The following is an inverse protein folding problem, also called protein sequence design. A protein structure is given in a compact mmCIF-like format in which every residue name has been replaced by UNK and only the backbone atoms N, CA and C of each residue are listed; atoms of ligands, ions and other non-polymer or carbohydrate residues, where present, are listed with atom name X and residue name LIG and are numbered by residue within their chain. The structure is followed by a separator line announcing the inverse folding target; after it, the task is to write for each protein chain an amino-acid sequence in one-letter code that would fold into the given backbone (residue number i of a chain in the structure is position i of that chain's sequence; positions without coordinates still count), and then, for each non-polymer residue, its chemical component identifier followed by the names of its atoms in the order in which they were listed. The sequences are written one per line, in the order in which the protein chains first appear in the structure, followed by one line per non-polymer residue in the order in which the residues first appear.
data_IF_734048373353
#
_entry.id   IF_734048373353
#
_cell.length_a   1.000
_cell.length_b   1.000
_cell.length_c   1.000
_cell.angle_alpha   90.00
_cell.angle_beta   90.00
_cell.angle_gamma   90.00
#
_symmetry.space_group_name_H-M   'P 1'
#
loop_
_entity.id
_entity.type
_entity.pdbx_description
1 polymer ?
#
# COMPACT_ATOMS: atom_id res chain seq x y z
N UNK A 1 -21.29 11.92 -3.37
CA UNK A 1 -20.86 10.75 -2.57
C UNK A 1 -21.84 9.66 -3.23
N UNK A 2 -20.92 8.44 -3.41
CA UNK A 2 -21.72 7.32 -3.50
C UNK A 2 -22.07 6.34 -2.80
N UNK A 3 -23.18 5.57 -2.49
CA UNK A 3 -23.41 4.66 -1.63
C UNK A 3 -23.05 3.04 -2.06
N UNK A 4 -22.39 2.52 -1.14
CA UNK A 4 -21.73 0.83 -1.46
C UNK A 4 -22.81 -0.10 -0.53
N UNK A 5 -23.31 -1.03 -0.55
CA UNK A 5 -23.66 -1.80 0.14
C UNK A 5 -23.05 -3.44 0.00
N UNK A 6 -22.28 -3.08 0.74
CA UNK A 6 -21.15 -4.56 0.70
C UNK A 6 -21.92 -5.35 2.17
N UNK A 7 -21.60 -6.87 2.02
CA UNK A 7 -21.72 -8.04 2.91
C UNK A 7 -20.09 -7.90 3.04
N UNK A 8 -19.47 -7.72 4.54
CA UNK A 8 -18.53 -8.06 5.00
C UNK A 8 -18.86 -9.07 5.96
N UNK A 9 -17.66 -10.09 6.29
CA UNK A 9 -17.44 -11.03 8.06
C UNK A 9 -17.89 -10.44 9.25
N UNK A 10 -18.68 -10.48 10.05
CA UNK A 10 -18.49 -10.28 11.44
C UNK A 10 -17.34 -9.57 12.13
N UNK A 11 -16.43 -10.65 11.97
CA UNK A 11 -15.46 -10.17 12.65
C UNK A 11 -14.37 -9.47 12.35
N UNK A 12 -14.60 -8.94 10.80
CA UNK A 12 -13.78 -8.02 10.17
C UNK A 12 -14.43 -6.78 10.28
N UNK A 13 -15.71 -6.78 10.49
CA UNK A 13 -16.97 -5.21 10.85
C UNK A 13 -16.18 -4.78 11.94
N UNK A 14 -16.56 -6.20 12.89
CA UNK A 14 -16.17 -5.53 14.66
C UNK A 14 -14.83 -4.78 14.81
N UNK A 15 -13.98 -5.81 13.98
CA UNK A 15 -12.62 -5.26 14.47
C UNK A 15 -12.27 -3.80 13.42
N UNK A 16 -12.65 -3.60 12.44
CA UNK A 16 -12.75 -2.44 11.78
C UNK A 16 -13.66 -1.44 12.62
N UNK A 17 -14.68 -1.32 13.07
CA UNK A 17 -15.13 -0.60 13.97
C UNK A 17 -14.57 0.03 14.93
N UNK A 18 -13.58 -1.07 15.76
CA UNK A 18 -13.30 -0.81 17.21
C UNK A 18 -12.13 -0.15 16.76
N UNK A 19 -11.11 0.14 15.76
CA UNK A 19 -9.83 0.16 15.27
C UNK A 19 -10.30 1.62 15.27
N UNK A 20 -11.15 1.77 13.95
CA UNK A 20 -11.64 3.21 13.19
C UNK A 20 -12.11 3.86 14.31
N UNK A 21 -13.07 3.44 15.45
CA UNK A 21 -13.36 3.90 16.89
C UNK A 21 -12.13 4.94 17.75
N UNK A 22 -11.28 4.22 17.90
CA UNK A 22 -9.77 4.34 18.16
C UNK A 22 -9.11 5.53 17.50
N UNK A 23 -9.38 5.48 16.46
CA UNK A 23 -8.39 6.34 15.74
C UNK A 23 -8.92 7.53 15.20
N UNK A 24 -10.62 7.81 15.03
CA UNK A 24 -10.95 9.00 14.79
C UNK A 24 -12.24 9.48 16.17
N UNK A 25 -11.74 8.75 17.10
CA UNK A 25 -12.70 9.10 18.37
C UNK A 25 -14.03 8.82 18.59
N UNK A 26 -14.34 7.80 17.78
CA UNK A 26 -15.77 7.63 17.37
C UNK A 26 -16.58 8.89 17.22
N UNK A 27 -16.44 9.78 16.31
CA UNK A 27 -16.80 11.34 16.08
C UNK A 27 -17.79 11.07 14.81
N UNK A 28 -19.06 11.36 14.69
CA UNK A 28 -20.36 11.33 13.42
C UNK A 28 -18.84 11.34 12.44
N UNK A 29 -19.30 9.81 11.31
CA UNK A 29 -19.00 9.73 10.10
C UNK A 29 -17.96 9.01 10.79
N UNK A 30 -17.32 8.77 11.36
CA UNK A 30 -15.80 8.01 11.17
C UNK A 30 -16.04 6.53 10.75
N UNK A 31 -16.65 6.16 10.38
CA UNK A 31 -16.74 4.67 9.60
C UNK A 31 -16.71 5.17 8.15
N UNK A 32 -17.44 6.57 8.01
CA UNK A 32 -17.46 6.31 6.53
C UNK A 32 -15.62 7.01 6.01
N UNK A 33 -15.46 8.21 7.02
CA UNK A 33 -14.39 7.97 6.94
C UNK A 33 -13.04 7.10 6.60
N UNK A 34 -13.44 6.65 7.74
CA UNK A 34 -12.06 5.26 7.82
C UNK A 34 -12.32 4.04 6.38
N UNK A 35 -13.47 4.08 6.08
CA UNK A 35 -13.15 3.31 4.66
C UNK A 35 -13.30 4.18 3.14
N UNK A 36 -13.34 5.37 3.30
CA UNK A 36 -12.62 6.25 2.01
C UNK A 36 -11.21 5.93 2.31
N UNK A 37 -10.44 6.44 3.55
CA UNK A 37 -9.13 6.18 3.44
C UNK A 37 -8.33 4.94 3.18
N UNK A 38 -9.21 4.07 3.81
CA UNK A 38 -8.41 2.49 3.46
C UNK A 38 -9.06 2.31 1.87
N UNK A 39 -9.88 2.59 1.31
CA UNK A 39 -9.69 2.16 -0.44
C UNK A 39 -9.07 3.07 -1.15
N UNK A 40 -8.96 4.14 -0.50
CA UNK A 40 -7.65 5.02 -1.31
C UNK A 40 -6.13 4.79 -1.15
N UNK A 41 -5.58 4.16 0.08
CA UNK A 41 -4.63 2.83 0.55
C UNK A 41 -4.68 1.97 0.12
N UNK A 42 -5.58 1.57 -0.72
CA UNK A 42 -5.48 -0.06 -1.38
C UNK A 42 -5.39 0.33 -2.69
N UNK A 43 -6.09 1.10 -3.40
CA UNK A 43 -5.82 1.91 -4.89
C UNK A 43 -4.31 2.44 -5.10
N UNK A 44 -3.72 3.14 -4.22
CA UNK A 44 -2.67 3.27 -4.24
C UNK A 44 -1.65 2.43 -4.19
N UNK A 45 -1.80 1.27 -3.12
CA UNK A 45 -0.81 0.19 -3.25
C UNK A 45 -1.09 -0.21 -4.35
N UNK A 46 -1.96 -0.79 -5.07
CA UNK A 46 -2.26 -1.52 -6.00
C UNK A 46 -1.45 -1.28 -7.48
N UNK A 47 -1.38 0.14 -7.26
CA UNK A 47 -1.16 1.06 -8.41
C UNK A 47 0.27 1.31 -8.60
N UNK A 48 1.06 1.25 -7.28
CA UNK A 48 2.41 0.94 -7.10
C UNK A 48 2.93 -0.55 -7.71
N UNK A 49 2.14 -1.35 -7.24
CA UNK A 49 2.52 -2.74 -7.33
C UNK A 49 2.66 -3.12 -8.58
N UNK A 50 1.14 -2.49 -9.38
CA UNK A 50 1.48 -2.41 -11.06
C UNK A 50 2.61 -1.71 -11.77
N UNK A 51 2.95 -0.64 -11.63
CA UNK A 51 4.10 0.39 -11.70
C UNK A 51 5.62 -0.24 -11.51
N UNK A 52 5.79 -1.21 -10.08
CA UNK A 52 6.93 -1.63 -10.06
C UNK A 52 6.96 -3.11 -10.86
N UNK A 53 5.89 -3.81 -11.12
CA UNK A 53 6.18 -4.99 -12.20
C UNK A 53 6.63 -4.81 -13.39
N UNK A 54 5.55 -3.48 -13.99
CA UNK A 54 5.75 -3.06 -14.86
C UNK A 54 7.58 -2.84 -15.14
N UNK A 55 8.08 -1.73 -14.33
CA UNK A 55 9.59 -1.64 -14.28
C UNK A 55 10.10 -2.52 -14.32
N UNK A 56 10.47 -3.49 -13.50
CA UNK A 56 10.89 -4.95 -13.02
C UNK A 56 11.13 -5.75 -14.52
N UNK A 57 9.77 -6.00 -15.62
CA UNK A 57 9.98 -6.16 -16.84
C UNK A 57 10.64 -5.48 -17.51
N UNK A 58 11.29 -4.30 -17.22
CA UNK A 58 11.58 -3.21 -18.41
C UNK A 58 13.51 -3.54 -18.01
N UNK A 59 13.34 -3.93 -17.07
CA UNK A 59 14.58 -4.09 -16.66
C UNK A 59 15.14 -5.41 -16.86
N UNK A 60 14.26 -6.27 -16.56
CA UNK A 60 15.01 -7.91 -17.25
C UNK A 60 15.13 -7.49 -18.86
N UNK A 61 14.65 -6.48 -19.66
CA UNK A 61 15.31 -6.34 -21.32
C UNK A 61 16.61 -5.47 -21.29
N UNK A 62 17.06 -5.06 -20.21
CA UNK A 62 18.41 -4.37 -19.60
C UNK A 62 19.40 -4.95 -19.70
N UNK A 63 20.62 -5.34 -19.78
CA UNK A 63 21.77 -5.96 -19.56
C UNK A 63 22.12 -4.77 -18.57
N UNK A 64 22.35 -4.98 -17.35
CA UNK A 64 22.90 -3.84 -16.03
C UNK A 64 24.20 -4.14 -16.13
N UNK A 65 24.71 -5.34 -16.71
CA UNK A 65 26.27 -5.29 -16.55
C UNK A 65 26.10 -5.88 -15.00
N UNK A 66 27.63 -6.63 -14.80
CA UNK A 66 28.18 -7.19 -13.36
C UNK A 66 27.58 -6.18 -12.29
N UNK A 67 27.20 -6.10 -11.03
CA UNK A 67 27.52 -5.78 -10.02
C UNK A 67 28.97 -5.20 -9.37
N UNK A 68 29.64 -3.69 -9.80
CA UNK A 68 30.99 -3.82 -9.43
C UNK A 68 31.24 -3.73 -8.26
N UNK A 69 30.57 -3.50 -7.54
CA UNK A 69 30.92 -2.72 -6.03
C UNK A 69 29.43 -3.36 -4.98
N UNK A 70 29.67 -4.02 -3.69
CA UNK A 70 28.74 -4.47 -3.31
C UNK A 70 28.36 -3.22 -1.69
N UNK A 71 29.23 -3.18 -1.13
CA UNK A 71 29.51 -1.68 -0.68
C UNK A 71 30.51 -0.40 -0.88
N UNK A 72 30.17 0.86 0.16
CA UNK A 72 30.56 2.23 -0.64
C UNK A 72 32.22 1.84 0.11
N UNK A 73 32.30 1.02 0.89
CA UNK A 73 33.90 0.98 1.38
C UNK A 73 34.59 0.04 -0.20
N UNK A 74 34.17 -0.48 -0.89
CA UNK A 74 34.79 -1.30 -1.76
C UNK A 74 35.22 -0.24 -3.27
N UNK A 75 34.54 0.80 -3.10
CA UNK A 75 34.79 1.85 -3.99
C UNK A 75 36.12 2.88 -3.37
N UNK A 76 36.38 2.64 -2.50
CA UNK A 76 38.12 3.46 -1.90
C UNK A 76 39.39 2.73 -1.24
N UNK A 77 38.81 1.28 -1.12
CA UNK A 77 40.15 0.73 -0.96
C UNK A 77 40.53 0.00 -2.97
N UNK A 78 41.71 0.65 -3.01
CA UNK A 78 42.07 0.52 -4.22
C UNK A 78 43.83 0.55 -4.41
#
# INVERSE_FOLDING_TARGET
MGTITVSIDDDVEKKFREMAGKIYHKRKGYLGRAITEAMRQWIDSEKQKKIAERELKLLEKFDLGKKLYRSRGDIYER
#
